data_IF_087502594470
#
_entry.id   IF_087502594470
#
_cell.length_a   1.000
_cell.length_b   1.000
_cell.length_c   1.000
_cell.angle_alpha   90.00
_cell.angle_beta   90.00
_cell.angle_gamma   90.00
#
_symmetry.space_group_name_H-M   'P 1'
#
loop_
_entity.id
_entity.type
_entity.pdbx_description
1 polymer ?
#
# COMPACT_ATOMS: atom_id res chain seq x y z
N UNK A 1 22.59 24.67 -11.34
CA UNK A 1 23.80 23.92 -11.82
C UNK A 1 24.22 22.19 -11.23
N UNK A 2 24.60 23.21 -9.71
CA UNK A 2 24.94 21.50 -9.11
C UNK A 2 23.52 20.82 -8.34
N UNK A 3 22.77 21.60 -7.88
CA UNK A 3 21.28 20.88 -7.34
C UNK A 3 20.90 19.84 -8.64
N UNK A 4 20.44 20.18 -9.84
CA UNK A 4 20.26 19.17 -10.67
C UNK A 4 21.09 18.25 -11.17
N UNK A 5 22.25 18.31 -11.13
CA UNK A 5 23.03 16.73 -11.08
C UNK A 5 22.93 16.46 -10.09
N UNK A 6 22.89 16.62 -8.86
CA UNK A 6 23.28 16.06 -7.63
C UNK A 6 21.25 15.27 -7.41
N UNK A 7 20.32 15.88 -8.09
CA UNK A 7 19.16 15.35 -8.23
C UNK A 7 19.43 14.38 -9.09
N UNK A 8 19.59 14.53 -10.10
CA UNK A 8 19.46 13.50 -11.27
C UNK A 8 20.37 12.25 -10.69
N UNK A 9 21.87 12.23 -10.15
CA UNK A 9 22.47 11.34 -9.86
C UNK A 9 21.58 10.62 -8.92
N UNK A 10 21.21 11.28 -7.77
CA UNK A 10 20.23 10.58 -6.93
C UNK A 10 19.26 9.48 -7.44
N UNK A 11 18.86 10.05 -8.78
CA UNK A 11 17.46 9.81 -9.34
C UNK A 11 17.71 8.53 -10.42
N UNK A 12 18.71 8.22 -10.82
CA UNK A 12 20.15 7.34 -11.40
C UNK A 12 20.10 6.39 -10.49
N UNK A 13 20.78 6.69 -9.36
CA UNK A 13 20.89 5.65 -8.59
C UNK A 13 19.58 4.83 -8.09
N UNK A 14 18.43 5.45 -8.02
CA UNK A 14 16.86 4.42 -7.65
C UNK A 14 16.88 3.84 -8.86
N UNK A 15 16.84 4.32 -9.79
CA UNK A 15 16.65 3.08 -11.29
C UNK A 15 17.65 2.05 -11.60
N UNK A 16 18.46 2.08 -10.87
CA UNK A 16 19.39 0.82 -10.97
C UNK A 16 18.79 -0.62 -10.78
N UNK A 17 19.07 -1.77 -11.64
CA UNK A 17 18.51 -2.99 -11.32
C UNK A 17 18.35 -3.52 -9.73
N UNK A 18 19.73 -3.59 -9.02
CA UNK A 18 20.03 -3.80 -7.55
C UNK A 18 18.31 -3.11 -6.98
N UNK A 19 17.73 -2.15 -6.89
CA UNK A 19 16.96 -1.23 -6.64
C UNK A 19 15.40 -2.73 -6.67
N UNK A 20 15.42 -3.28 -7.75
CA UNK A 20 14.30 -4.16 -7.96
C UNK A 20 14.09 -5.41 -7.05
N UNK A 21 15.31 -5.98 -6.39
CA UNK A 21 15.33 -7.08 -5.50
C UNK A 21 14.73 -6.37 -4.21
N UNK A 22 14.70 -7.01 -3.32
CA UNK A 22 14.13 -6.83 -2.04
C UNK A 22 15.12 -6.53 -0.94
N UNK A 23 16.88 -6.84 -1.15
CA UNK A 23 17.86 -6.80 -0.32
C UNK A 23 18.18 -5.55 0.11
N UNK A 24 17.20 -5.25 1.80
CA UNK A 24 18.09 -4.26 2.50
C UNK A 24 18.53 -4.21 3.74
N UNK A 25 19.39 -3.85 3.99
CA UNK A 25 20.71 -3.52 4.87
C UNK A 25 20.00 -3.07 6.49
N UNK A 26 18.96 -2.72 6.79
CA UNK A 26 18.43 -1.71 7.59
C UNK A 26 16.98 -2.65 7.94
N UNK A 27 16.78 -3.51 7.84
CA UNK A 27 15.79 -5.03 8.22
C UNK A 27 15.19 -5.06 9.58
N UNK A 28 15.43 -4.14 10.83
CA UNK A 28 14.97 -3.86 12.07
C UNK A 28 13.78 -2.64 11.49
N UNK A 29 13.92 -1.81 10.72
CA UNK A 29 12.75 -0.79 10.10
C UNK A 29 11.88 -1.15 9.89
N UNK A 30 11.63 -2.60 9.23
CA UNK A 30 10.18 -2.81 9.01
C UNK A 30 9.14 -3.61 10.26
N UNK A 31 10.40 -3.55 11.50
CA UNK A 31 9.46 -3.99 12.45
C UNK A 31 9.04 -2.17 13.50
N UNK A 32 9.60 -1.38 12.81
CA UNK A 32 9.33 0.21 13.32
C UNK A 32 8.87 1.10 12.74
N UNK A 33 8.16 1.95 13.65
CA UNK A 33 7.86 3.48 12.96
C UNK A 33 8.80 4.22 13.03
N UNK A 34 8.65 4.91 12.18
CA UNK A 34 9.88 5.77 11.53
C UNK A 34 10.14 7.05 12.71
N UNK A 35 9.29 7.06 13.73
CA UNK A 35 9.38 8.11 15.04
C UNK A 35 9.42 7.72 16.15
N UNK A 36 9.58 6.24 16.24
CA UNK A 36 10.36 5.74 17.83
C UNK A 36 11.87 5.69 18.03
N UNK A 37 12.16 6.26 19.06
CA UNK A 37 13.39 6.04 19.16
C UNK A 37 14.31 4.99 19.62
N UNK A 38 13.47 4.33 20.38
CA UNK A 38 13.67 3.24 21.38
C UNK A 38 13.43 1.71 20.55
N UNK A 39 13.91 0.40 21.04
CA UNK A 39 13.92 -0.58 19.65
C UNK A 39 12.67 -1.25 19.67
N UNK A 40 11.90 -0.80 21.17
CA UNK A 40 10.65 -0.99 20.90
C UNK A 40 9.50 -0.26 21.42
N UNK A 41 8.43 -0.29 20.94
CA UNK A 41 7.14 0.86 21.59
C UNK A 41 5.68 0.09 21.51
N UNK A 42 5.50 -0.01 22.76
CA UNK A 42 4.36 -0.50 23.52
C UNK A 42 2.87 0.57 22.63
N UNK A 43 3.22 1.75 22.32
CA UNK A 43 2.22 2.48 21.64
C UNK A 43 2.15 1.98 20.47
N UNK A 44 2.95 1.85 19.83
CA UNK A 44 3.18 1.91 17.76
C UNK A 44 3.01 -0.06 17.85
N UNK A 45 3.31 -0.78 18.99
CA UNK A 45 2.39 -1.85 18.78
C UNK A 45 0.73 -1.93 19.01
N UNK A 46 0.46 -0.86 19.82
CA UNK A 46 -1.42 -1.03 20.57
C UNK A 46 -1.69 0.05 18.54
N UNK A 47 -1.15 0.72 18.08
CA UNK A 47 -1.24 1.40 16.88
C UNK A 47 -1.94 0.22 15.61
N UNK A 48 -0.69 -0.90 15.71
CA UNK A 48 -1.09 -1.70 14.85
C UNK A 48 -2.02 -2.52 14.91
N UNK A 49 -2.22 -2.86 16.68
CA UNK A 49 -3.29 -3.82 16.48
C UNK A 49 -4.70 -2.90 16.47
N UNK A 50 -4.93 -2.15 16.71
CA UNK A 50 -6.03 -0.92 16.30
C UNK A 50 -6.45 -0.82 15.09
N UNK A 51 -5.41 -0.78 14.28
CA UNK A 51 -5.41 -0.72 12.76
C UNK A 51 -5.85 -2.12 12.44
N UNK A 52 -5.20 -3.27 12.64
CA UNK A 52 -5.53 -4.70 12.44
C UNK A 52 -7.14 -4.93 12.44
N UNK A 53 -7.48 -4.67 13.66
CA UNK A 53 -8.46 -4.98 14.17
C UNK A 53 -9.94 -4.03 13.39
N UNK A 54 -9.64 -2.97 13.63
CA UNK A 54 -10.35 -1.42 12.72
C UNK A 54 -10.59 -2.25 11.16
N UNK A 55 -9.81 -2.44 10.39
CA UNK A 55 -9.63 -3.15 8.70
C UNK A 55 -9.99 -4.45 8.66
N UNK A 56 -10.01 -5.20 9.62
CA UNK A 56 -10.46 -6.46 9.71
C UNK A 56 -12.45 -6.26 10.17
N UNK A 57 -12.60 -5.74 10.99
CA UNK A 57 -13.97 -5.43 11.28
C UNK A 57 -14.72 -5.09 10.26
N UNK A 58 -14.05 -3.66 9.32
CA UNK A 58 -14.78 -3.43 8.43
C UNK A 58 -14.92 -4.57 7.36
N UNK A 59 -13.68 -4.98 7.04
CA UNK A 59 -13.86 -5.97 5.52
C UNK A 59 -14.65 -7.23 6.15
N UNK A 60 -14.96 -7.73 7.58
CA UNK A 60 -16.40 -8.27 7.86
C UNK A 60 -17.39 -8.16 7.46
N UNK A 61 -17.53 -6.36 7.71
CA UNK A 61 -18.82 -5.89 7.96
C UNK A 61 -19.19 -5.61 5.98
N UNK A 62 -18.43 -5.61 5.38
CA UNK A 62 -18.71 -5.27 3.79
C UNK A 62 -18.63 -6.62 3.28
N UNK A 63 -17.97 -7.63 3.73
CA UNK A 63 -18.81 -8.92 3.13
C UNK A 63 -20.05 -9.20 3.71
N UNK A 64 -20.52 -8.84 5.17
CA UNK A 64 -21.99 -9.48 5.16
C UNK A 64 -22.77 -8.74 5.06
N UNK A 65 -22.63 -7.32 4.89
CA UNK A 65 -23.33 -6.43 4.12
C UNK A 65 -23.83 -6.53 2.42
N UNK A 66 -22.79 -7.14 1.81
CA UNK A 66 -22.61 -6.86 0.25
C UNK A 66 -22.38 -8.28 -0.30
N UNK A 67 -22.11 -9.50 -0.12
CA UNK A 67 -21.86 -10.71 -0.35
C UNK A 67 -23.62 -10.98 -0.98
N UNK A 68 -23.61 -10.71 -2.82
CA UNK A 68 -24.56 -11.59 -3.31
C UNK A 68 -24.09 -12.28 -3.75
N UNK A 69 -24.59 -13.64 -4.00
CA UNK A 69 -24.08 -14.51 -4.77
C UNK A 69 -22.32 -14.47 -4.68
N UNK A 70 -21.73 -14.18 -4.14
CA UNK A 70 -20.15 -14.15 -4.33
C UNK A 70 -19.91 -12.77 -5.71
N UNK A 71 -20.81 -12.34 -6.06
CA UNK A 71 -20.47 -11.19 -6.69
C UNK A 71 -19.49 -10.22 -5.71
N UNK A 72 -19.26 -9.86 -4.43
CA UNK A 72 -18.32 -9.34 -3.51
C UNK A 72 -17.06 -9.15 -4.32
N UNK A 73 -16.69 -10.44 -4.68
CA UNK A 73 -15.18 -11.18 -5.29
C UNK A 73 -15.19 -10.83 -6.18
N UNK A 74 -15.56 -9.80 -7.11
CA UNK A 74 -15.69 -9.34 -8.56
C UNK A 74 -14.95 -7.90 -8.67
N UNK A 75 -15.87 -7.50 -7.20
CA UNK A 75 -15.14 -5.89 -7.44
C UNK A 75 -13.51 -5.40 -6.68
N UNK A 76 -12.66 -4.71 -7.13
CA UNK A 76 -11.54 -4.50 -6.89
C UNK A 76 -11.19 -3.42 -5.75
N UNK A 77 -12.71 -2.81 -5.36
CA UNK A 77 -12.56 -2.10 -4.07
C UNK A 77 -12.23 -3.30 -3.20
N UNK A 78 -12.95 -4.16 -2.89
CA UNK A 78 -13.30 -5.68 -2.51
C UNK A 78 -11.63 -6.12 -2.08
N UNK A 79 -11.27 -6.34 -3.44
CA UNK A 79 -9.79 -7.01 -2.95
C UNK A 79 -8.49 -5.72 -2.64
N UNK A 80 -8.98 -4.51 -2.85
CA UNK A 80 -7.88 -3.92 -2.49
C UNK A 80 -7.78 -3.38 -0.87
N UNK A 81 -8.86 -3.47 -0.42
CA UNK A 81 -9.53 -3.20 1.01
C UNK A 81 -9.07 -4.75 2.00
N UNK A 82 -9.47 -5.87 1.13
CA UNK A 82 -9.48 -7.35 1.76
C UNK A 82 -7.34 -7.51 1.75
N UNK A 83 -6.69 -6.68 0.86
CA UNK A 83 -5.39 -6.69 0.61
C UNK A 83 -5.35 -5.86 1.62
N UNK A 84 -5.89 -4.64 2.07
CA UNK A 84 -4.89 -3.68 3.53
C UNK A 84 -5.44 -4.58 4.11
N UNK A 85 -5.86 -5.06 4.82
CA UNK A 85 -6.93 -5.91 6.32
C UNK A 85 -5.69 -6.70 5.89
N UNK A 86 -5.35 -7.69 5.07
CA UNK A 86 -4.36 -8.49 5.74
C UNK A 86 -2.93 -7.77 5.71
N UNK A 87 -2.76 -6.75 5.06
CA UNK A 87 -1.37 -5.98 5.44
C UNK A 87 -1.38 -5.70 6.89
N UNK A 88 -2.44 -4.71 7.22
CA UNK A 88 -2.54 -4.77 8.70
C UNK A 88 -2.41 -5.34 9.87
N UNK A 89 -3.43 -7.07 9.45
CA UNK A 89 -3.40 -7.83 10.68
C UNK A 89 -1.69 -8.04 10.54
N UNK A 90 -1.08 -8.99 9.21
CA UNK A 90 0.51 -8.84 9.06
C UNK A 90 1.33 -8.14 9.82
N UNK A 91 0.88 -6.98 9.96
CA UNK A 91 1.95 -5.34 10.25
C UNK A 91 1.51 -5.81 11.97
N UNK A 92 0.56 -6.45 12.72
CA UNK A 92 0.59 -6.58 13.91
C UNK A 92 1.29 -7.46 14.13
N UNK A 93 1.02 -8.78 13.44
CA UNK A 93 1.71 -9.73 14.04
C UNK A 93 3.48 -9.52 13.81
N UNK A 94 3.95 -8.97 12.74
CA UNK A 94 5.53 -9.00 13.12
C UNK A 94 5.72 -8.11 14.03
N UNK A 95 5.01 -6.61 14.37
CA UNK A 95 5.73 -5.98 15.22
C UNK A 95 5.23 -6.56 16.79
N UNK A 96 4.46 -7.36 16.94
CA UNK A 96 4.29 -8.46 17.85
C UNK A 96 5.33 -9.14 18.18
N UNK A 97 5.96 -10.12 17.54
CA UNK A 97 7.15 -10.97 16.91
C UNK A 97 7.83 -9.76 17.67
N UNK A 98 8.82 -8.96 17.20
CA UNK A 98 9.74 -8.04 17.44
C UNK A 98 9.25 -7.54 19.09
N UNK A 99 8.59 -7.26 19.62
CA UNK A 99 8.33 -6.62 20.69
C UNK A 99 8.64 -7.73 21.84
N UNK A 100 7.98 -8.97 21.50
CA UNK A 100 8.56 -9.76 22.40
C UNK A 100 9.64 -10.82 22.33
N UNK A 101 9.99 -10.38 21.26
CA UNK A 101 11.18 -11.51 20.77
C UNK A 101 11.11 -12.63 20.24
N UNK A 102 10.21 -12.77 19.87
CA UNK A 102 9.03 -14.39 19.44
C UNK A 102 10.13 -14.79 18.94
N UNK A 103 10.48 -16.05 18.80
CA UNK A 103 11.15 -16.93 17.88
C UNK A 103 12.87 -16.06 17.93
N UNK A 104 13.13 -15.23 18.73
CA UNK A 104 14.41 -14.30 18.76
C UNK A 104 14.55 -13.52 17.87
N UNK A 105 13.34 -12.89 17.53
CA UNK A 105 12.83 -12.54 15.78
C UNK A 105 14.07 -10.65 15.99
N UNK A 106 14.30 -10.33 16.81
CA UNK A 106 14.78 -8.81 17.05
C UNK A 106 16.23 -9.28 17.37
N UNK A 107 16.71 -10.83 18.34
CA UNK A 107 17.61 -10.58 18.70
C UNK A 107 18.98 -11.12 17.68
N UNK A 108 18.06 -11.36 16.42
CA UNK A 108 19.08 -12.44 15.42
C UNK A 108 19.31 -11.15 14.36
N UNK A 109 18.44 -10.38 14.14
CA UNK A 109 18.28 -9.11 13.38
C UNK A 109 19.68 -8.24 13.89
N UNK A 110 19.31 -7.88 15.60
CA UNK A 110 20.59 -7.32 16.21
C UNK A 110 21.66 -7.85 16.04
N UNK A 111 22.13 -9.31 16.13
CA UNK A 111 23.36 -9.48 15.96
C UNK A 111 23.42 -10.09 14.60
N UNK A 112 22.89 -10.01 14.09
CA UNK A 112 23.18 -9.90 12.56
C UNK A 112 23.79 -8.77 11.62
N UNK A 113 23.43 -7.53 12.52
CA UNK A 113 23.81 -5.87 12.29
C UNK A 113 23.03 -6.11 10.75
N UNK A 114 23.93 -5.09 10.05
CA UNK A 114 23.86 -4.82 8.64
C UNK A 114 24.15 -6.00 7.70
N UNK A 115 24.64 -7.16 7.92
CA UNK A 115 24.50 -8.74 7.78
C UNK A 115 23.23 -9.42 7.55
N UNK A 116 22.27 -8.46 8.33
CA UNK A 116 20.63 -9.38 8.28
C UNK A 116 20.14 -9.15 6.79
N UNK A 117 19.90 -10.23 6.16
CA UNK A 117 18.95 -10.75 5.13
C UNK A 117 17.67 -10.79 5.02
N UNK A 118 16.92 -10.25 4.08
CA UNK A 118 15.78 -9.27 4.32
C UNK A 118 14.87 -10.97 4.01
N UNK A 119 14.20 -11.18 5.57
CA UNK A 119 13.42 -12.92 5.24
C UNK A 119 12.22 -12.84 4.33
N UNK A 120 11.83 -13.70 3.86
CA UNK A 120 10.97 -14.34 2.85
C UNK A 120 9.75 -13.55 3.32
N UNK A 121 9.28 -13.94 5.04
CA UNK A 121 8.14 -13.20 5.15
C UNK A 121 8.34 -11.45 5.37
N UNK A 122 9.32 -10.97 5.46
CA UNK A 122 9.37 -8.95 5.16
C UNK A 122 9.21 -8.83 3.77
N UNK A 123 9.70 -9.34 2.75
CA UNK A 123 9.81 -9.64 1.27
C UNK A 123 8.08 -9.44 1.03
N UNK A 124 7.38 -9.86 2.01
CA UNK A 124 5.84 -11.00 1.49
C UNK A 124 5.34 -9.25 1.96
N UNK A 125 5.44 -8.82 3.26
CA UNK A 125 5.48 -7.80 3.93
C UNK A 125 4.97 -6.57 3.33
N UNK A 126 6.55 -6.20 2.61
CA UNK A 126 6.71 -4.97 1.96
C UNK A 126 5.93 -4.86 0.49
N UNK A 127 5.53 -6.11 -0.26
CA UNK A 127 4.53 -6.15 -1.49
C UNK A 127 3.16 -6.12 -1.07
N UNK A 128 2.82 -6.58 0.01
CA UNK A 128 1.28 -6.47 0.45
C UNK A 128 1.53 -4.92 0.82
N UNK A 129 2.23 -4.48 1.52
CA UNK A 129 2.17 -2.74 2.15
C UNK A 129 2.04 -2.24 0.75
N UNK A 130 3.19 -2.21 -0.37
CA UNK A 130 3.14 -1.56 -1.68
C UNK A 130 2.07 -1.16 -2.21
N UNK A 131 1.35 -3.09 -2.01
CA UNK A 131 0.30 -2.79 -2.90
C UNK A 131 -1.07 -1.96 -2.61
N UNK A 132 -0.87 -2.37 -1.19
CA UNK A 132 -2.12 -1.92 -0.48
C UNK A 132 -2.15 -0.06 -0.23
N UNK A 133 -1.07 0.46 -0.22
CA UNK A 133 -0.80 1.85 -0.41
C UNK A 133 -1.47 2.40 -1.33
N UNK A 134 -1.07 1.79 -2.56
CA UNK A 134 -1.43 2.09 -3.86
C UNK A 134 -2.54 2.03 -4.35
N UNK A 135 -3.12 0.81 -4.14
CA UNK A 135 -4.85 0.51 -4.44
C UNK A 135 -5.83 1.63 -3.70
N UNK A 136 -5.43 1.72 -2.48
CA UNK A 136 -6.34 2.59 -1.65
C UNK A 136 -6.47 4.20 -2.44
N UNK A 137 -5.62 5.06 -3.17
CA UNK A 137 -5.40 5.95 -3.62
C UNK A 137 -5.69 5.59 -5.02
N UNK A 138 -5.52 5.04 -5.40
CA UNK A 138 -6.30 4.44 -7.28
C UNK A 138 -7.53 4.48 -6.84
N UNK A 139 -7.75 3.46 -5.84
CA UNK A 139 -9.74 3.37 -6.10
C UNK A 139 -10.09 4.31 -5.56
N UNK A 140 -9.54 5.32 -4.59
CA UNK A 140 -10.16 6.50 -4.17
C UNK A 140 -10.76 7.48 -5.24
N UNK A 141 -9.16 7.54 -6.03
CA UNK A 141 -9.61 8.42 -7.34
C UNK A 141 -10.88 8.20 -7.97
N UNK A 142 -10.61 6.76 -8.38
CA UNK A 142 -11.07 5.82 -9.85
C UNK A 142 -12.53 6.12 -9.12
N UNK A 143 -12.99 5.84 -7.96
CA UNK A 143 -14.19 5.95 -7.87
C UNK A 143 -15.22 7.28 -7.41
N UNK A 144 -14.41 8.25 -7.00
CA UNK A 144 -14.52 9.56 -6.69
C UNK A 144 -15.22 10.25 -7.83
N UNK A 145 -14.00 9.76 -9.15
CA UNK A 145 -14.01 11.12 -10.35
C UNK A 145 -14.77 10.32 -11.18
N UNK A 146 -14.68 9.05 -11.08
CA UNK A 146 -15.58 8.21 -12.67
C UNK A 146 -16.61 7.30 -12.25
N UNK A 147 -16.63 7.20 -10.97
CA UNK A 147 -17.95 6.20 -11.07
C UNK A 147 -19.25 6.12 -10.18
N UNK A 148 -18.71 7.35 -9.20
CA UNK A 148 -19.72 8.05 -7.98
C UNK A 148 -20.79 8.89 -8.57
N UNK A 149 -22.40 8.55 -8.84
CA UNK A 149 -22.97 8.29 -9.56
C UNK A 149 -23.07 8.26 -11.10
N UNK A 150 -21.94 7.12 -11.41
CA UNK A 150 -22.10 6.91 -13.03
C UNK A 150 -22.02 5.34 -12.86
N UNK A 151 -22.61 5.11 -11.86
CA UNK A 151 -22.62 3.41 -12.34
C UNK A 151 -23.75 2.49 -12.78
N UNK A 152 -24.86 3.24 -13.22
CA UNK A 152 -26.09 3.05 -13.68
C UNK A 152 -26.84 2.33 -12.71
N UNK A 153 -26.24 2.25 -11.23
CA UNK A 153 -26.92 1.22 -10.12
C UNK A 153 -27.13 2.38 -8.99
N UNK A 154 -28.31 1.84 -8.15
CA UNK A 154 -28.78 2.52 -6.81
C UNK A 154 -27.24 2.41 -5.45
N UNK A 155 -26.87 3.64 -4.97
CA UNK A 155 -26.28 3.47 -3.95
C UNK A 155 -26.61 2.84 -2.45
N UNK A 156 -26.76 1.60 -2.46
CA UNK A 156 -27.38 0.65 -1.56
C UNK A 156 -26.72 0.93 0.05
N UNK A 157 -25.10 1.35 -0.18
CA UNK A 157 -24.60 1.57 1.31
C UNK A 157 -23.08 2.58 0.95
N UNK A 158 -24.20 3.82 1.39
CA UNK A 158 -23.37 5.25 1.53
C UNK A 158 -22.41 5.37 2.20
N UNK A 159 -22.40 4.93 3.96
CA UNK A 159 -21.28 5.25 4.54
C UNK A 159 -20.07 4.28 4.47
N UNK A 160 -20.43 2.57 3.91
CA UNK A 160 -19.59 1.63 3.65
C UNK A 160 -18.47 2.19 2.18
N UNK A 161 -19.27 3.34 1.13
CA UNK A 161 -18.51 3.37 0.40
C UNK A 161 -18.07 4.83 0.87
N UNK A 162 -18.12 5.26 1.53
CA UNK A 162 -17.15 6.32 2.26
C UNK A 162 -15.94 5.98 2.59
N UNK A 163 -16.48 5.08 3.33
CA UNK A 163 -15.36 4.05 4.07
C UNK A 163 -14.34 3.38 3.03
N UNK A 164 -14.77 3.06 2.22
CA UNK A 164 -14.14 2.02 1.30
C UNK A 164 -13.44 2.33 0.37
N UNK A 165 -14.09 3.49 -0.12
CA UNK A 165 -13.61 4.29 -1.28
C UNK A 165 -13.12 6.24 -0.56
N UNK A 166 -12.81 6.42 0.19
CA UNK A 166 -12.40 7.33 1.04
C UNK A 166 -11.30 7.61 2.27
N UNK A 167 -12.12 7.06 3.13
CA UNK A 167 -11.14 6.71 4.57
C UNK A 167 -10.28 5.40 4.53
N UNK A 168 -10.90 4.83 3.53
CA UNK A 168 -9.01 3.39 2.82
C UNK A 168 -7.90 4.61 2.67
N UNK A 169 -7.83 5.35 1.95
CA UNK A 169 -6.93 6.25 1.20
C UNK A 169 -5.81 6.93 2.24
N UNK A 170 -6.90 7.91 2.94
CA UNK A 170 -6.15 8.50 4.72
C UNK A 170 -5.80 7.78 5.04
N UNK A 171 -6.23 6.19 5.67
CA UNK A 171 -5.68 5.55 6.61
C UNK A 171 -4.62 5.29 5.93
N UNK A 172 -4.25 4.87 4.83
CA UNK A 172 -3.31 4.00 4.42
C UNK A 172 -1.99 4.99 3.83
N UNK A 173 -2.29 6.11 3.89
CA UNK A 173 -0.65 7.55 3.66
C UNK A 173 -1.21 8.07 5.46
N UNK A 174 -1.54 7.62 6.44
CA UNK A 174 -1.46 7.72 7.93
C UNK A 174 -0.37 6.95 8.05
N UNK A 175 -0.69 5.45 7.67
CA UNK A 175 -0.05 4.40 7.75
C UNK A 175 1.21 4.56 7.36
N UNK A 176 1.34 4.79 5.84
CA UNK A 176 2.64 5.30 5.80
C UNK A 176 3.68 6.42 5.78
N UNK A 177 2.97 7.62 6.66
CA UNK A 177 3.77 8.32 7.34
C UNK A 177 4.52 7.75 8.75
N UNK A 178 3.44 6.52 9.06
CA UNK A 178 4.10 6.34 10.17
C UNK A 178 5.26 4.81 10.34
N UNK A 179 5.17 4.24 9.14
CA UNK A 179 5.98 3.15 9.12
C UNK A 179 7.53 4.03 8.75
N UNK A 180 8.37 2.61 8.90
CA UNK A 180 10.03 3.24 8.48
C UNK A 180 10.53 2.42 7.59
N UNK A 181 9.16 1.63 6.44
CA UNK A 181 9.44 0.84 5.79
C UNK A 181 10.30 1.94 4.35
N UNK A 182 11.38 1.12 3.74
CA UNK A 182 11.74 1.87 2.44
C UNK A 182 11.03 1.85 1.32
N UNK A 183 10.73 3.14 0.29
CA UNK A 183 10.25 2.71 -0.89
C UNK A 183 11.23 2.83 -1.93
N UNK A 184 11.20 2.57 -2.68
CA UNK A 184 12.26 2.06 -4.02
C UNK A 184 11.29 2.29 -5.45
N UNK A 185 11.54 3.07 -6.33
CA UNK A 185 11.05 3.73 -7.18
C UNK A 185 10.79 2.29 -8.04
N UNK A 186 11.56 1.52 -8.66
CA UNK A 186 11.37 0.30 -9.26
C UNK A 186 9.90 -0.68 -8.78
N UNK A 187 9.53 -0.76 -7.76
CA UNK A 187 8.53 -1.69 -6.85
C UNK A 187 7.34 -0.82 -7.80
N UNK A 188 7.21 0.00 -8.10
CA UNK A 188 6.07 0.42 -8.66
C UNK A 188 5.20 -0.96 -9.55
N UNK A 189 6.38 -1.76 -10.86
CA UNK A 189 6.11 -2.76 -11.20
C UNK A 189 4.80 -3.81 -10.51
N UNK A 190 4.95 -3.50 -9.22
CA UNK A 190 4.15 -4.36 -8.21
C UNK A 190 2.53 -4.08 -8.28
N UNK A 191 2.68 -3.10 -8.35
CA UNK A 191 1.50 -2.76 -8.39
C UNK A 191 0.41 -2.41 -9.99
N UNK A 192 1.57 -2.31 -10.75
CA UNK A 192 1.33 -2.53 -12.40
C UNK A 192 0.93 -3.87 -12.85
N UNK A 193 1.55 -5.02 -12.16
CA UNK A 193 1.25 -6.36 -11.77
C UNK A 193 -0.23 -6.36 -11.49
N UNK A 194 -0.65 -5.68 -10.41
CA UNK A 194 -1.69 -6.13 -9.66
C UNK A 194 -3.01 -5.95 -10.61
N UNK A 195 -2.55 -4.71 -11.54
CA UNK A 195 -3.71 -3.99 -11.90
C UNK A 195 -3.78 -5.13 -13.33
N UNK A 196 -2.86 -5.37 -13.86
CA UNK A 196 -2.88 -6.13 -14.85
C UNK A 196 -3.98 -7.86 -14.60
N UNK A 197 -3.57 -8.23 -13.62
CA UNK A 197 -4.13 -9.20 -13.32
C UNK A 197 -5.44 -9.05 -12.98
N UNK A 198 -5.96 -8.50 -12.63
CA UNK A 198 -7.44 -7.13 -12.43
C UNK A 198 -7.93 -7.34 -13.43
N UNK A 199 -7.27 -6.59 -14.71
CA UNK A 199 -7.74 -6.39 -16.45
C UNK A 199 -8.13 -7.77 -16.50
N UNK A 200 -6.85 -8.84 -16.49
CA UNK A 200 -7.18 -9.98 -16.92
C UNK A 200 -8.20 -10.76 -16.21
N UNK A 201 -8.57 -10.93 -15.17
CA UNK A 201 -9.38 -10.93 -14.22
C UNK A 201 -11.07 -10.57 -14.88
N UNK A 202 -10.98 -9.15 -15.24
CA UNK A 202 -12.19 -8.53 -16.12
C UNK A 202 -12.71 -9.26 -17.17
N UNK A 203 -11.78 -9.20 -18.21
CA UNK A 203 -11.68 -10.00 -19.47
C UNK A 203 -12.49 -11.24 -19.22
N UNK A 204 -11.65 -12.46 -18.37
CA UNK A 204 -11.91 -13.63 -18.39
C UNK A 204 -13.34 -13.44 -18.02
N UNK A 205 -13.79 -12.48 -16.94
CA UNK A 205 -15.73 -12.72 -16.62
C UNK A 205 -16.49 -12.26 -17.48
N UNK A 206 -16.10 -11.18 -18.08
CA UNK A 206 -17.05 -11.15 -19.17
C UNK A 206 -16.91 -12.24 -20.37
N UNK A 207 -15.86 -12.97 -20.57
CA UNK A 207 -15.82 -13.89 -21.44
C UNK A 207 -16.85 -15.33 -21.13
N UNK A 208 -17.09 -15.06 -19.72
CA UNK A 208 -18.03 -16.23 -19.17
C UNK A 208 -19.14 -15.57 -18.53
N UNK A 209 -19.49 -14.51 -19.87
CA UNK A 209 -20.57 -13.89 -19.49
C UNK A 209 -21.17 -13.22 -18.11
N UNK A 210 -20.07 -13.23 -17.02
CA UNK A 210 -20.31 -12.41 -16.00
C UNK A 210 -20.97 -11.39 -15.72
N UNK A 211 -21.78 -10.79 -15.06
CA UNK A 211 -22.87 -10.05 -15.06
C UNK A 211 -22.51 -9.19 -13.89
N UNK A 212 -22.87 -8.12 -13.37
CA UNK A 212 -22.94 -7.70 -12.25
C UNK A 212 -24.08 -7.93 -11.19
N UNK A 213 -24.47 -7.63 -10.17
CA UNK A 213 -25.52 -7.46 -8.87
C UNK A 213 -27.03 -7.02 -9.83
N UNK A 214 -26.91 -6.75 -11.00
CA UNK A 214 -28.29 -5.79 -11.89
C UNK A 214 -28.52 -6.08 -12.79
N UNK A 215 -27.27 -7.39 -13.37
CA UNK A 215 -27.61 -7.75 -14.54
C UNK A 215 -26.55 -6.87 -16.15
N UNK A 216 -25.89 -6.05 -15.54
CA UNK A 216 -25.13 -5.44 -16.30
C UNK A 216 -23.85 -6.46 -16.87
N UNK A 217 -23.54 -6.32 -18.26
CA UNK A 217 -22.41 -6.95 -18.67
C UNK A 217 -20.85 -6.28 -18.32
N UNK A 218 -20.67 -6.16 -17.23
CA UNK A 218 -19.27 -5.12 -17.12
C UNK A 218 -19.59 -5.50 -15.38
N UNK A 219 -18.16 -5.60 -14.99
CA UNK A 219 -17.90 -5.07 -13.45
C UNK A 219 -17.62 -3.69 -13.28
N UNK A 220 -17.58 -2.74 -13.91
CA UNK A 220 -17.70 -1.26 -13.82
C UNK A 220 -17.97 -0.45 -15.24
N UNK A 221 -18.42 -0.52 -15.41
CA UNK A 221 -19.04 0.76 -16.75
C UNK A 221 -18.15 1.55 -17.58
N UNK A 222 -16.80 1.66 -16.72
CA UNK A 222 -15.27 1.79 -17.20
C UNK A 222 -14.76 0.74 -18.31
N UNK A 223 -14.91 -0.34 -17.62
CA UNK A 223 -14.69 -1.74 -17.83
C UNK A 223 -15.83 -2.44 -18.47
N UNK A 224 -15.96 -1.90 -19.72
CA UNK A 224 -16.96 -2.87 -20.09
C UNK A 224 -16.50 -3.06 -21.87
N UNK A 225 -16.38 -4.33 -21.38
CA UNK A 225 -15.82 -4.79 -22.70
C UNK A 225 -16.20 -5.09 -23.70
N UNK A 226 -17.73 -4.78 -24.10
CA UNK A 226 -18.89 -4.79 -25.27
C UNK A 226 -18.02 -3.42 -26.34
N UNK A 227 -17.30 -2.45 -25.24
CA UNK A 227 -16.45 -1.60 -25.27
C UNK A 227 -14.93 -1.58 -25.76
N UNK A 228 -14.01 -2.79 -26.29
CA UNK A 228 -12.87 -2.33 -25.95
C UNK A 228 -11.84 -1.61 -25.95
N UNK A 229 -12.04 -0.26 -26.68
CA UNK A 229 -11.54 1.22 -26.65
C UNK A 229 -11.84 1.53 -25.28
N UNK A 230 -12.67 1.76 -24.60
CA UNK A 230 -12.66 1.85 -23.15
C UNK A 230 -12.20 1.40 -22.09
N UNK A 231 -11.85 -0.07 -22.31
CA UNK A 231 -11.41 -0.77 -21.17
C UNK A 231 -9.79 -0.43 -21.81
N UNK A 232 -9.47 -0.18 -23.02
CA UNK A 232 -7.71 0.61 -23.08
C UNK A 232 -7.38 1.26 -22.71
N UNK A 233 -8.29 2.35 -22.62
CA UNK A 233 -8.40 3.89 -22.03
C UNK A 233 -7.97 3.81 -20.85
N UNK A 234 -9.28 3.21 -19.91
CA UNK A 234 -8.91 2.90 -18.65
C UNK A 234 -7.70 2.17 -18.37
N UNK A 235 -7.51 1.14 -18.77
CA UNK A 235 -6.18 0.25 -18.87
C UNK A 235 -4.41 1.70 -18.35
N UNK A 236 -5.00 2.26 -19.68
CA UNK A 236 -4.01 3.36 -19.83
C UNK A 236 -3.81 4.30 -18.60
N UNK A 237 -4.83 5.11 -18.62
CA UNK A 237 -5.25 5.58 -17.22
C UNK A 237 -4.83 5.38 -16.17
N UNK A 238 -5.34 4.14 -15.56
CA UNK A 238 -4.67 3.22 -14.30
C UNK A 238 -3.33 2.99 -14.29
N UNK A 239 -2.42 2.94 -15.29
CA UNK A 239 -1.05 2.63 -15.79
C UNK A 239 -0.54 4.42 -15.89
N UNK A 240 -1.16 5.26 -16.06
CA UNK A 240 -0.37 6.92 -15.92
C UNK A 240 -0.32 7.12 -14.71
N UNK A 241 -1.45 7.15 -13.66
CA UNK A 241 -1.81 7.07 -12.35
C UNK A 241 -0.52 6.16 -10.98
N UNK A 242 -0.79 5.52 -11.50
CA UNK A 242 0.13 4.29 -10.76
C UNK A 242 1.58 5.47 -10.91
N UNK A 243 2.33 5.53 -12.00
CA UNK A 243 3.26 6.34 -12.58
C UNK A 243 3.23 7.83 -11.09
N UNK A 244 2.43 8.22 -11.56
CA UNK A 244 2.11 9.28 -10.73
C UNK A 244 1.95 9.40 -9.16
N UNK A 245 1.19 8.81 -9.55
CA UNK A 245 1.47 8.43 -7.65
C UNK A 245 2.53 7.80 -6.79
N UNK A 246 3.29 7.02 -7.73
CA UNK A 246 4.43 6.62 -7.23
C UNK A 246 5.67 7.24 -6.97
N UNK A 247 5.88 8.38 -7.93
CA UNK A 247 6.56 9.38 -8.28
C UNK A 247 6.15 10.20 -6.53
N UNK A 248 4.80 10.89 -6.53
CA UNK A 248 4.03 11.76 -5.58
C UNK A 248 5.03 10.69 -4.03
N UNK A 249 4.54 9.54 -3.97
CA UNK A 249 4.88 9.17 -2.42
C UNK A 249 6.18 8.80 -2.45
N UNK A 250 6.95 8.64 -3.70
CA UNK A 250 8.61 8.57 -3.55
C UNK A 250 8.98 10.04 -3.16
N UNK A 251 8.29 11.26 -3.45
CA UNK A 251 8.98 12.47 -3.05
C UNK A 251 8.31 12.76 -1.53
N UNK A 252 7.49 12.36 -0.97
CA UNK A 252 6.79 12.27 0.27
C UNK A 252 7.65 11.39 0.82
N UNK A 253 7.84 10.26 1.27
CA UNK A 253 8.76 9.34 1.84
C UNK A 253 10.68 9.94 1.78
N UNK A 254 10.77 10.87 0.51
CA UNK A 254 11.83 11.13 1.23
C UNK A 254 11.56 12.59 2.23
N UNK A 255 10.82 13.44 1.48
CA UNK A 255 10.29 14.05 3.09
C UNK A 255 9.93 13.90 4.50
N UNK A 256 9.47 12.43 4.24
CA UNK A 256 9.52 12.16 6.22
C UNK A 256 10.74 11.99 6.30
N UNK A 257 11.70 11.35 6.06
CA UNK A 257 13.38 11.24 6.31
C UNK A 257 13.75 12.39 6.55
N UNK A 258 13.72 13.42 5.59
CA UNK A 258 14.20 14.80 6.34
C UNK A 258 13.99 14.82 7.32
N UNK A 259 12.40 14.80 7.38
CA UNK A 259 12.02 15.58 8.47
C UNK A 259 12.44 14.65 9.93
N UNK A 260 12.22 13.47 9.70
CA UNK A 260 12.82 12.60 11.18
C UNK A 260 14.26 12.68 11.52
N UNK A 261 15.26 12.54 10.10
CA UNK A 261 16.58 13.09 10.47
C UNK A 261 16.70 15.19 11.02
N UNK A 262 16.47 15.75 10.81
CA UNK A 262 16.12 17.06 11.29
C UNK A 262 15.40 17.06 12.66
N UNK A 263 14.55 16.52 13.27
CA UNK A 263 14.22 16.09 14.59
C UNK A 263 15.00 15.28 15.22
N UNK A 264 16.00 14.04 15.02
CA UNK A 264 16.42 13.56 15.48
C UNK A 264 17.77 14.22 15.54
N UNK A 265 18.52 15.40 15.09
CA UNK A 265 19.25 16.19 15.37
C UNK A 265 19.08 17.43 16.09
N UNK A 266 18.06 18.18 16.21
CA UNK A 266 17.75 18.95 17.07
C UNK A 266 17.22 18.79 18.41
N UNK A 267 16.70 16.87 18.63
CA UNK A 267 16.73 16.73 20.21
C UNK A 267 17.70 16.10 20.86
N UNK A 268 19.18 15.76 19.45
CA UNK A 268 20.50 15.48 20.27
C UNK A 268 21.80 16.86 20.51
N UNK A 269 21.70 17.70 20.67
CA UNK A 269 22.34 18.43 20.71
C UNK A 269 24.16 18.38 21.06
N UNK A 270 24.23 17.05 21.44
CA UNK A 270 25.54 16.47 22.06
C UNK A 270 26.63 16.00 20.80
N UNK A 271 25.70 16.20 19.89
CA UNK A 271 26.64 15.41 18.53
C UNK A 271 27.15 16.89 17.68
N UNK A 272 27.01 17.42 18.11
CA UNK A 272 27.30 19.63 17.28
C UNK A 272 28.83 19.52 17.72
N UNK A 273 29.51 18.96 19.22
CA UNK A 273 31.05 19.72 19.32
C UNK A 273 31.85 18.67 19.19
N UNK A 274 32.36 18.06 17.94
CA UNK A 274 33.00 17.48 17.56
C UNK A 274 33.53 17.92 15.83
N UNK A 275 33.27 18.67 16.05
CA UNK A 275 33.81 18.79 14.41
C UNK A 275 34.88 19.88 14.62
#
# INVERSE_FOLDING_TARGET
MQFFKRFWKGLNNELQKKHFGFEYNHVHLFYKSLWQKNEVSAYYLLYRWIWAILFLSIYIACTILQFCEGKFFIYMTNWGFGLATITMVYAAVQVTCWHYDVGNVRSLVQESGQKANTTCSLKVYWVLHNVSLLLALIISTVYWIFLNGRMNKPVRFPAISIITHGLNSICMLIDFIIVAFPLRLLHMVQTMLTAIIFFLFTLIYYLCHGTDEFGNPYVYPILDWNDPKRCLVTFIGIFIMIVCYWILLFGAHKLRQAFNRAFSVVWTPHAVGLI
#
